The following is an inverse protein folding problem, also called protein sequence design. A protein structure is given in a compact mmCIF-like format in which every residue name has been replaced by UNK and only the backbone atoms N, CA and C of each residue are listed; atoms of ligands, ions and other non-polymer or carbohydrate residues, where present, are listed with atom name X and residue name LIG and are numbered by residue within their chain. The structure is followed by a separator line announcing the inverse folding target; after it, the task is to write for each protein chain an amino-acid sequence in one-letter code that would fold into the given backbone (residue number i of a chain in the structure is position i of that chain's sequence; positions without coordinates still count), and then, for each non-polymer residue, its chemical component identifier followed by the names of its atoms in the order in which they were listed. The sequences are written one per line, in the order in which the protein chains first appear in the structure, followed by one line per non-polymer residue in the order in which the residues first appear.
data_IF_525695264783
#
_entry.id   IF_525695264783
#
_cell.length_a   1.000
_cell.length_b   1.000
_cell.length_c   1.000
_cell.angle_alpha   90.00
_cell.angle_beta   90.00
_cell.angle_gamma   90.00
#
_symmetry.space_group_name_H-M   'P 1'
#
loop_
_entity.id
_entity.type
_entity.pdbx_description
1 polymer ?
#
# COMPACT_ATOMS: atom_id res chain seq x y z
N UNK A 1 15.28 -17.46 -27.96
CA UNK A 1 15.01 -18.35 -29.72
C UNK A 1 14.03 -17.37 -30.27
N UNK A 2 14.26 -17.20 -31.49
CA UNK A 2 13.20 -16.52 -32.28
C UNK A 2 12.21 -17.52 -32.51
N UNK A 3 12.27 -18.81 -32.45
CA UNK A 3 11.58 -20.40 -33.03
C UNK A 3 10.40 -20.73 -32.19
N UNK A 4 10.69 -20.36 -30.85
CA UNK A 4 9.37 -20.81 -29.56
C UNK A 4 7.86 -19.82 -29.80
N UNK A 5 8.58 -18.93 -30.23
CA UNK A 5 7.01 -18.13 -30.47
C UNK A 5 6.34 -17.86 -31.54
N UNK A 6 6.94 -18.44 -32.69
CA UNK A 6 6.44 -18.87 -33.98
C UNK A 6 5.92 -20.51 -33.72
N UNK A 7 6.08 -21.53 -33.03
CA UNK A 7 5.59 -22.36 -32.40
C UNK A 7 4.55 -22.75 -31.75
N UNK A 8 4.40 -21.51 -30.90
CA UNK A 8 3.26 -20.89 -29.77
C UNK A 8 2.27 -20.51 -30.55
N UNK A 9 2.91 -19.74 -31.86
CA UNK A 9 1.55 -18.96 -32.80
C UNK A 9 0.76 -20.20 -33.25
N UNK A 10 1.41 -21.25 -33.91
CA UNK A 10 1.10 -22.45 -34.43
C UNK A 10 0.04 -23.30 -33.64
N UNK A 11 0.30 -23.46 -32.15
CA UNK A 11 0.22 -24.04 -31.40
C UNK A 11 -1.41 -23.54 -30.62
N UNK A 12 -1.30 -21.84 -30.78
CA UNK A 12 -2.79 -20.96 -30.14
C UNK A 12 -3.78 -21.66 -30.75
N UNK A 13 -5.28 -21.51 -29.66
CA UNK A 13 -6.45 -22.00 -30.36
C UNK A 13 -6.87 -21.24 -31.48
N UNK A 14 -7.50 -22.02 -31.99
CA UNK A 14 -8.02 -20.37 -33.50
C UNK A 14 -9.69 -20.28 -32.32
N UNK A 15 -9.60 -18.64 -32.91
CA UNK A 15 -10.53 -17.56 -32.31
C UNK A 15 -11.55 -17.95 -32.53
N UNK A 16 -12.74 -17.70 -31.64
CA UNK A 16 -14.13 -17.62 -32.18
C UNK A 16 -14.02 -16.57 -33.49
N UNK A 17 -15.57 -16.92 -33.85
CA UNK A 17 -16.22 -15.96 -34.25
C UNK A 17 -16.49 -14.38 -34.15
N UNK A 18 -17.01 -14.64 -32.59
CA UNK A 18 -17.11 -13.68 -31.87
C UNK A 18 -16.09 -12.78 -31.14
N UNK A 19 -14.80 -13.23 -31.07
CA UNK A 19 -13.68 -12.49 -30.69
C UNK A 19 -13.32 -12.35 -31.70
N UNK A 20 -13.16 -12.43 -33.18
CA UNK A 20 -12.98 -12.14 -34.49
C UNK A 20 -13.82 -10.67 -34.60
N UNK A 21 -14.85 -10.80 -34.90
CA UNK A 21 -15.62 -9.90 -35.07
C UNK A 21 -15.82 -8.40 -34.26
N UNK A 22 -15.28 -8.99 -32.36
CA UNK A 22 -15.05 -7.90 -31.40
C UNK A 22 -13.74 -7.34 -31.52
N UNK A 23 -12.37 -8.06 -32.09
CA UNK A 23 -11.09 -7.70 -32.11
C UNK A 23 -11.39 -6.97 -33.57
N UNK A 24 -12.10 -7.33 -34.73
CA UNK A 24 -11.97 -6.50 -36.06
C UNK A 24 -12.82 -4.76 -35.19
N UNK A 25 -13.83 -5.19 -34.69
CA UNK A 25 -14.84 -3.54 -34.49
C UNK A 25 -13.74 -2.96 -33.82
N UNK A 26 -13.14 -3.16 -32.49
CA UNK A 26 -12.25 -2.69 -32.10
C UNK A 26 -11.00 -2.23 -33.05
N UNK A 27 -10.31 -2.81 -33.72
CA UNK A 27 -9.24 -1.97 -34.58
C UNK A 27 -9.98 -1.13 -35.63
N UNK A 28 -11.23 -0.95 -36.08
CA UNK A 28 -11.80 -0.22 -36.88
C UNK A 28 -11.64 1.07 -35.86
N UNK A 29 -12.24 0.99 -34.89
CA UNK A 29 -12.60 1.81 -33.56
C UNK A 29 -11.46 2.56 -33.60
N UNK A 30 -10.44 2.04 -33.63
CA UNK A 30 -8.78 2.24 -32.93
C UNK A 30 -8.45 3.68 -34.45
N UNK A 31 -8.82 2.74 -35.73
CA UNK A 31 -8.57 3.63 -36.83
C UNK A 31 -9.34 5.34 -37.12
N UNK A 32 -10.42 5.51 -36.70
CA UNK A 32 -11.35 6.12 -36.53
C UNK A 32 -11.78 7.09 -35.54
N UNK A 33 -10.91 7.11 -34.57
CA UNK A 33 -10.77 8.00 -33.02
C UNK A 33 -9.97 9.19 -34.16
N UNK A 34 -11.23 10.13 -34.16
CA UNK A 34 -10.59 11.43 -35.12
C UNK A 34 -10.10 12.70 -33.99
N UNK A 35 -9.49 12.57 -32.53
CA UNK A 35 -8.60 13.25 -32.00
C UNK A 35 -7.86 12.84 -30.73
N UNK A 36 -6.78 13.18 -30.52
CA UNK A 36 -5.66 12.32 -29.45
C UNK A 36 -6.05 12.27 -28.51
N UNK A 37 -7.07 12.57 -27.74
CA UNK A 37 -7.87 12.53 -26.65
C UNK A 37 -8.63 11.12 -26.53
N UNK A 38 -9.26 11.12 -27.83
CA UNK A 38 -10.42 9.30 -28.38
C UNK A 38 -9.00 8.18 -27.97
N UNK A 39 -7.88 8.86 -29.06
CA UNK A 39 -7.33 7.58 -29.13
C UNK A 39 -6.37 7.51 -28.11
N UNK A 40 -5.91 8.31 -27.00
CA UNK A 40 -5.29 7.96 -26.34
C UNK A 40 -6.66 7.34 -24.71
N UNK A 41 -7.81 7.25 -24.69
CA UNK A 41 -8.49 7.06 -24.09
C UNK A 41 -8.87 5.47 -24.25
N UNK A 42 -8.74 4.87 -25.91
CA UNK A 42 -9.07 3.74 -26.66
C UNK A 42 -7.40 3.40 -26.54
N UNK A 43 -6.30 3.36 -26.36
CA UNK A 43 -5.27 2.75 -26.45
C UNK A 43 -5.45 2.04 -24.45
N UNK A 44 -5.87 3.37 -23.68
CA UNK A 44 -5.94 2.99 -22.28
C UNK A 44 -6.83 1.26 -22.02
N UNK A 45 -7.90 1.73 -23.04
CA UNK A 45 -9.12 0.41 -23.00
C UNK A 45 -8.61 -0.83 -23.50
N UNK A 46 -7.53 -0.73 -24.54
CA UNK A 46 -6.82 -1.80 -25.19
C UNK A 46 -5.80 -2.29 -24.11
N UNK A 47 -4.76 -1.79 -23.48
CA UNK A 47 -4.05 -2.18 -22.56
C UNK A 47 -4.84 -2.77 -21.51
N UNK A 48 -5.93 -2.02 -20.70
CA UNK A 48 -6.84 -3.05 -20.04
C UNK A 48 -7.31 -4.42 -20.39
N UNK A 49 -7.53 -3.80 -21.85
CA UNK A 49 -8.38 -5.32 -22.23
C UNK A 49 -7.02 -6.74 -22.73
N UNK A 50 -5.88 -6.21 -22.82
CA UNK A 50 -4.84 -7.27 -23.00
C UNK A 50 -4.31 -7.39 -21.70
N UNK A 51 -4.71 -6.98 -20.82
CA UNK A 51 -4.08 -7.11 -18.89
C UNK A 51 -2.83 -6.83 -18.61
N UNK A 52 -2.60 -5.48 -20.08
CA UNK A 52 -0.94 -4.76 -19.66
C UNK A 52 -0.63 -3.83 -18.89
N UNK A 53 -2.14 -3.11 -18.69
CA UNK A 53 -2.71 -1.62 -17.73
C UNK A 53 -2.70 -1.95 -16.36
N UNK A 54 -3.08 -3.23 -16.12
CA UNK A 54 -2.88 -3.78 -14.32
C UNK A 54 -2.08 -4.17 -13.71
N UNK A 55 -0.93 -4.62 -14.60
CA UNK A 55 0.45 -4.85 -13.62
C UNK A 55 1.04 -3.82 -13.05
N UNK A 56 0.97 -2.82 -13.98
CA UNK A 56 2.16 -1.90 -13.10
C UNK A 56 1.04 -0.90 -12.15
N UNK A 57 -0.25 -0.93 -12.46
CA UNK A 57 -1.14 -0.05 -11.22
C UNK A 57 -1.19 -0.94 -9.94
N UNK A 58 -0.94 -2.82 -10.72
CA UNK A 58 -1.50 -3.34 -9.36
C UNK A 58 0.13 -3.29 -8.17
N UNK A 59 1.23 -3.37 -9.26
CA UNK A 59 2.64 -2.78 -8.53
C UNK A 59 2.61 -1.16 -7.66
N UNK A 60 2.06 -0.82 -7.81
CA UNK A 60 2.13 0.61 -7.70
C UNK A 60 1.19 0.50 -6.47
N UNK A 61 -0.23 0.07 -6.10
CA UNK A 61 -1.21 -0.17 -4.87
C UNK A 61 -0.62 -1.32 -4.05
N UNK A 62 0.23 -2.19 -4.82
CA UNK A 62 0.80 -3.00 -3.39
C UNK A 62 2.27 -2.46 -2.94
N UNK A 63 2.54 -1.43 -3.76
CA UNK A 63 3.95 -0.34 -2.55
C UNK A 63 3.07 0.28 -2.12
N UNK A 64 2.44 0.83 -2.37
CA UNK A 64 1.30 1.97 -1.16
C UNK A 64 0.63 1.15 -0.28
N UNK A 65 0.27 -0.02 -0.30
CA UNK A 65 -0.25 -0.80 0.78
C UNK A 65 1.17 -1.73 2.03
N UNK A 66 1.99 -1.76 1.19
CA UNK A 66 2.86 -1.96 1.88
C UNK A 66 3.99 -0.97 2.61
N UNK A 67 3.96 0.44 2.48
CA UNK A 67 4.41 1.43 2.84
C UNK A 67 3.56 2.37 3.85
N UNK A 68 1.88 1.70 3.80
CA UNK A 68 1.38 2.01 4.75
C UNK A 68 1.36 0.69 6.00
N UNK A 69 1.47 -0.10 5.96
CA UNK A 69 1.64 -1.33 7.16
C UNK A 69 3.37 -0.52 7.67
N UNK A 70 4.40 -0.55 7.10
CA UNK A 70 5.74 -0.39 7.34
C UNK A 70 5.32 0.90 8.67
N UNK A 71 4.16 2.43 7.99
CA UNK A 71 4.16 3.44 8.84
C UNK A 71 3.47 2.98 9.90
N UNK A 72 2.63 2.22 9.89
CA UNK A 72 1.54 1.66 11.25
C UNK A 72 2.34 0.90 12.35
N UNK A 73 3.38 0.29 11.91
CA UNK A 73 4.35 -0.50 12.88
C UNK A 73 5.08 0.26 13.41
N UNK A 74 5.84 1.43 12.45
CA UNK A 74 6.40 2.48 13.21
C UNK A 74 5.61 3.08 14.75
N UNK A 75 4.66 3.79 13.59
CA UNK A 75 3.76 4.53 14.58
C UNK A 75 3.41 3.50 16.28
N UNK A 76 3.37 2.15 15.85
CA UNK A 76 2.65 1.74 17.25
C UNK A 76 4.28 1.34 18.29
N UNK A 77 5.12 0.82 17.32
CA UNK A 77 6.61 0.71 17.99
C UNK A 77 6.72 1.99 18.66
N UNK A 78 6.53 3.32 18.22
CA UNK A 78 6.90 4.57 18.76
C UNK A 78 6.21 4.95 20.32
N UNK A 79 5.21 4.57 19.88
CA UNK A 79 4.00 4.56 21.26
C UNK A 79 4.05 4.07 21.94
N UNK A 80 4.50 2.37 21.75
CA UNK A 80 4.84 1.27 22.91
C UNK A 80 6.02 1.96 24.17
N UNK A 81 7.29 2.37 23.07
CA UNK A 81 8.66 2.95 23.55
C UNK A 81 8.29 4.31 24.97
N UNK A 82 7.33 5.27 23.76
CA UNK A 82 6.93 6.28 24.92
C UNK A 82 6.07 5.73 26.33
N UNK A 83 5.10 4.68 26.14
CA UNK A 83 4.34 4.39 27.17
C UNK A 83 5.80 3.52 28.38
N UNK A 84 6.64 3.30 27.60
CA UNK A 84 7.58 2.24 28.63
C UNK A 84 8.14 3.36 29.46
N UNK A 85 8.60 4.54 28.77
CA UNK A 85 9.64 5.79 29.24
C UNK A 85 9.03 6.33 30.14
N UNK A 86 7.43 6.71 30.17
CA UNK A 86 6.45 7.34 30.36
C UNK A 86 6.37 6.28 32.46
N UNK A 87 5.95 4.90 32.25
CA UNK A 87 5.92 4.23 33.22
C UNK A 87 7.20 3.91 34.32
N UNK A 88 8.50 3.82 33.59
CA UNK A 88 9.08 4.35 34.26
C UNK A 88 10.33 5.36 34.88
N UNK A 89 9.60 6.73 34.63
CA UNK A 89 9.64 7.84 35.27
C UNK A 89 8.31 7.88 36.24
N UNK A 90 7.54 7.29 36.05
CA UNK A 90 6.32 7.11 37.43
C UNK A 90 7.14 6.37 38.51
N UNK A 91 6.86 5.13 38.11
CA UNK A 91 7.93 4.50 39.10
C UNK A 91 9.41 5.38 39.73
N UNK A 92 10.09 5.96 38.97
CA UNK A 92 11.09 6.21 39.84
C UNK A 92 11.40 7.40 40.22
N UNK A 93 9.74 8.31 39.87
CA UNK A 93 9.25 9.40 41.27
C UNK A 93 8.53 9.15 42.87
N UNK A 94 7.90 7.73 42.15
CA UNK A 94 7.25 7.17 43.38
C UNK A 94 8.26 6.50 44.38
N UNK A 95 9.42 5.83 44.25
CA UNK A 95 10.44 5.54 45.17
C UNK A 95 10.94 6.73 45.37
N UNK A 96 11.35 8.02 45.07
CA UNK A 96 11.72 8.90 45.34
C UNK A 96 11.06 9.67 46.33
N UNK A 97 9.81 9.33 46.48
CA UNK A 97 8.76 9.99 47.13
C UNK A 97 8.59 9.41 48.35
N UNK A 98 9.05 7.77 48.48
CA UNK A 98 8.98 7.21 49.33
C UNK A 98 10.58 7.12 50.39
N UNK A 99 11.18 7.49 50.16
CA UNK A 99 12.61 7.25 50.10
C UNK A 99 12.75 9.04 51.28
N UNK A 100 11.78 9.85 50.92
CA UNK A 100 11.65 10.96 51.91
C UNK A 100 11.19 10.65 53.42
N UNK A 101 11.68 10.80 54.30
CA UNK A 101 11.46 10.72 55.62
C UNK A 101 10.71 11.87 55.96
N UNK A 102 9.01 11.22 56.54
CA UNK A 102 8.55 11.65 57.38
C UNK A 102 8.95 12.46 58.47
N UNK A 103 9.25 13.77 58.53
CA UNK A 103 9.66 14.84 59.35
C UNK A 103 8.63 14.61 60.22
N UNK A 104 8.47 14.25 61.18
CA UNK A 104 7.61 14.26 62.42
C UNK A 104 7.61 15.57 62.68
N UNK A 105 6.82 16.77 62.25
CA UNK A 105 6.75 18.02 63.20
C UNK A 105 5.71 17.25 64.58
N UNK A 106 6.38 16.94 65.59
CA UNK A 106 6.16 16.49 67.23
C UNK A 106 6.06 18.03 67.23
N UNK A 107 4.78 18.53 67.60
CA UNK A 107 4.30 19.88 68.43
C UNK A 107 4.69 20.30 69.49
N UNK A 108 5.50 21.38 69.24
CA UNK A 108 5.80 22.15 70.43
C UNK A 108 4.04 22.46 71.68
N UNK A 109 4.20 21.45 72.55
CA UNK A 109 3.27 22.09 73.55
C UNK A 109 3.88 22.28 75.34
N UNK A 110 3.76 23.74 74.95
CA UNK A 110 4.12 24.33 76.30
C UNK A 110 3.35 23.84 77.73
N UNK A 111 4.27 23.99 78.81
CA UNK A 111 4.10 24.02 80.07
C UNK A 111 4.56 24.04 80.80
#
# INVERSE_FOLDING_TARGET
MMTDFAEQLIKSPEPSFEQLVEGTKFMVSMVQASNGTEWSKRISEFEDFLGIGDEASKMVQEQKAKARILQSVLAVEDAEEAERKALKMIELEEEKAEATPEAKEDADADE
#
